data_IF_046876264306
#
_entry.id   IF_046876264306
#
_cell.length_a   1.000
_cell.length_b   1.000
_cell.length_c   1.000
_cell.angle_alpha   90.00
_cell.angle_beta   90.00
_cell.angle_gamma   90.00
#
_symmetry.space_group_name_H-M   'P 1'
#
loop_
_entity.id
_entity.type
_entity.pdbx_description
1 polymer ?
#
# COMPACT_ATOMS: atom_id res chain seq x y z
N UNK A 1 -78.15 -29.64 -31.33
CA UNK A 1 -76.48 -30.07 -32.08
C UNK A 1 -75.63 -28.67 -32.22
N UNK A 2 -75.38 -27.72 -31.12
CA UNK A 2 -74.66 -26.94 -31.39
C UNK A 2 -72.66 -27.44 -31.16
N UNK A 3 -71.99 -26.81 -32.20
CA UNK A 3 -70.53 -27.04 -31.83
C UNK A 3 -69.89 -26.56 -30.92
N UNK A 4 -69.38 -26.40 -30.00
CA UNK A 4 -68.56 -25.76 -29.42
C UNK A 4 -67.06 -25.16 -30.15
N UNK A 5 -66.58 -24.48 -30.89
CA UNK A 5 -65.57 -24.52 -31.47
C UNK A 5 -64.79 -23.89 -30.49
N UNK A 6 -63.41 -24.20 -30.03
CA UNK A 6 -62.38 -23.75 -28.43
C UNK A 6 -61.39 -23.28 -29.53
N UNK A 7 -60.98 -21.85 -29.33
CA UNK A 7 -60.03 -21.13 -29.89
C UNK A 7 -59.08 -20.82 -29.28
N UNK A 8 -57.61 -22.11 -30.09
CA UNK A 8 -56.28 -22.16 -29.70
C UNK A 8 -55.57 -21.04 -30.15
N UNK A 9 -55.77 -19.87 -29.89
CA UNK A 9 -54.83 -19.27 -30.00
C UNK A 9 -54.26 -18.62 -29.31
N UNK A 10 -52.45 -18.44 -28.90
CA UNK A 10 -51.37 -17.57 -27.91
C UNK A 10 -51.74 -18.28 -26.51
N UNK A 11 -50.66 -19.38 -26.61
CA UNK A 11 -49.69 -19.06 -25.86
C UNK A 11 -48.35 -18.73 -25.62
N UNK A 12 -47.78 -17.36 -26.49
CA UNK A 12 -46.84 -16.85 -26.61
C UNK A 12 -45.70 -17.18 -25.67
N UNK A 13 -44.56 -17.90 -25.74
CA UNK A 13 -43.79 -18.65 -24.76
C UNK A 13 -42.81 -17.47 -25.42
N UNK A 14 -42.52 -16.32 -24.15
CA UNK A 14 -41.78 -15.80 -23.99
C UNK A 14 -40.65 -15.87 -22.63
N UNK A 15 -39.93 -16.72 -23.45
CA UNK A 15 -38.36 -17.09 -22.59
C UNK A 15 -37.80 -15.88 -22.14
N UNK A 16 -37.89 -15.48 -20.82
CA UNK A 16 -37.15 -14.13 -20.43
C UNK A 16 -36.03 -14.05 -20.92
N UNK A 17 -35.48 -13.37 -21.47
CA UNK A 17 -34.28 -12.67 -22.13
C UNK A 17 -33.46 -12.94 -20.83
N UNK A 18 -32.34 -14.00 -20.28
CA UNK A 18 -31.38 -13.68 -19.76
C UNK A 18 -30.96 -12.14 -19.75
N UNK A 19 -30.71 -11.05 -18.40
CA UNK A 19 -30.07 -9.83 -18.79
C UNK A 19 -28.56 -10.50 -19.05
N UNK A 20 -27.62 -10.06 -20.02
CA UNK A 20 -27.04 -10.00 -20.21
C UNK A 20 -26.31 -9.53 -19.15
N UNK A 21 -25.10 -10.26 -18.22
CA UNK A 21 -24.65 -9.49 -16.80
C UNK A 21 -23.65 -9.36 -17.91
N UNK A 22 -23.54 -7.80 -17.51
CA UNK A 22 -22.57 -7.18 -17.92
C UNK A 22 -21.02 -7.42 -17.08
N UNK A 23 -20.43 -7.45 -18.07
CA UNK A 23 -18.95 -7.54 -17.81
C UNK A 23 -18.28 -6.95 -16.48
N UNK A 24 -17.82 -7.45 -15.55
CA UNK A 24 -17.29 -6.96 -14.61
C UNK A 24 -16.23 -6.35 -14.88
N UNK A 25 -15.98 -4.78 -14.43
CA UNK A 25 -14.90 -3.34 -14.58
C UNK A 25 -14.17 -3.53 -13.38
N UNK A 26 -12.78 -3.05 -13.16
CA UNK A 26 -11.70 -2.57 -12.20
C UNK A 26 -10.86 -1.62 -12.86
N UNK A 27 -11.34 -0.34 -12.12
CA UNK A 27 -10.38 0.39 -12.19
C UNK A 27 -9.01 0.58 -11.11
N UNK A 28 -7.99 0.60 -11.72
CA UNK A 28 -6.77 0.70 -10.70
C UNK A 28 -6.03 1.92 -10.88
N UNK A 29 -6.07 2.64 -9.92
CA UNK A 29 -5.52 3.99 -9.72
C UNK A 29 -4.07 4.07 -9.75
N UNK A 30 -3.41 4.73 -10.49
CA UNK A 30 -2.34 4.81 -10.57
C UNK A 30 -1.66 6.72 -11.01
N UNK A 31 -0.46 7.14 -10.80
CA UNK A 31 -0.35 8.21 -11.29
C UNK A 31 0.14 8.58 -13.00
N UNK A 32 -0.15 9.94 -12.72
CA UNK A 32 0.42 10.39 -13.91
C UNK A 32 1.59 9.93 -14.95
N UNK A 33 2.55 9.80 -14.26
CA UNK A 33 4.00 9.40 -14.33
C UNK A 33 3.84 7.53 -14.63
N UNK A 34 3.21 7.28 -13.98
CA UNK A 34 2.97 5.27 -13.94
C UNK A 34 1.57 5.28 -14.89
N UNK A 35 1.51 5.62 -16.35
CA UNK A 35 -0.30 5.61 -16.85
C UNK A 35 -1.17 4.16 -16.91
N UNK A 36 0.09 3.19 -16.98
CA UNK A 36 0.07 2.02 -17.10
C UNK A 36 0.12 0.98 -15.69
N UNK A 37 0.41 1.75 -14.77
CA UNK A 37 0.91 1.21 -13.44
C UNK A 37 2.22 0.71 -13.28
N UNK A 38 2.81 -0.12 -12.21
CA UNK A 38 4.07 0.01 -11.96
C UNK A 38 3.99 -2.15 -12.88
N UNK A 39 5.29 -2.04 -12.90
CA UNK A 39 5.92 -3.18 -13.64
C UNK A 39 5.01 -4.56 -13.12
N UNK A 40 5.45 -4.89 -11.59
CA UNK A 40 5.15 -5.53 -10.72
C UNK A 40 3.68 -5.74 -10.95
N UNK A 41 2.99 -5.12 -11.48
CA UNK A 41 1.47 -5.00 -12.26
C UNK A 41 0.71 -6.10 -13.34
N UNK A 42 1.75 -6.54 -14.29
CA UNK A 42 2.12 -6.91 -15.63
C UNK A 42 1.15 -8.86 -14.88
N UNK A 43 1.80 -9.22 -13.73
CA UNK A 43 0.85 -10.71 -13.73
C UNK A 43 -0.75 -10.15 -13.03
N UNK A 44 -0.50 -9.43 -12.84
CA UNK A 44 -2.26 -8.72 -12.14
C UNK A 44 -3.32 -8.48 -13.29
N UNK A 45 -2.69 -7.87 -14.14
CA UNK A 45 -3.45 -7.51 -15.21
C UNK A 45 -4.00 -8.89 -16.08
N UNK A 46 -2.72 -9.64 -16.46
CA UNK A 46 -2.76 -11.20 -16.92
C UNK A 46 -3.94 -12.21 -16.17
N UNK A 47 -4.19 -12.01 -14.64
CA UNK A 47 -5.28 -12.68 -13.74
C UNK A 47 -6.51 -12.10 -13.97
N UNK A 48 -6.58 -10.89 -14.13
CA UNK A 48 -8.14 -10.32 -14.80
C UNK A 48 -8.50 -10.78 -16.02
N UNK A 49 -7.50 -10.70 -17.01
CA UNK A 49 -8.05 -11.00 -18.13
C UNK A 49 -8.68 -12.81 -18.39
N UNK A 50 -7.63 -13.76 -17.42
CA UNK A 50 -8.02 -14.72 -17.66
C UNK A 50 -9.24 -15.07 -17.04
N UNK A 51 -10.00 -14.11 -16.56
CA UNK A 51 -11.48 -14.44 -15.87
C UNK A 51 -12.27 -13.87 -16.72
N UNK A 52 -12.21 -13.10 -17.44
CA UNK A 52 -12.60 -11.69 -18.46
C UNK A 52 -13.83 -10.73 -17.40
N UNK A 53 -12.28 -10.33 -16.92
CA UNK A 53 -12.33 -8.75 -16.44
C UNK A 53 -11.99 -7.47 -16.78
N UNK A 54 -12.40 -6.44 -17.28
CA UNK A 54 -11.96 -5.14 -17.93
C UNK A 54 -10.95 -4.66 -16.66
N UNK A 55 -9.89 -4.16 -16.90
CA UNK A 55 -8.91 -3.36 -16.46
C UNK A 55 -8.83 -1.90 -16.77
N UNK A 56 -9.37 -0.74 -16.12
CA UNK A 56 -9.01 0.40 -16.60
C UNK A 56 -8.26 1.61 -15.92
N UNK A 57 -6.83 1.81 -16.02
CA UNK A 57 -5.94 2.52 -15.31
C UNK A 57 -6.72 3.81 -15.41
N UNK A 58 -6.65 4.44 -14.09
CA UNK A 58 -7.24 5.94 -13.80
C UNK A 58 -6.11 6.91 -13.00
N UNK A 59 -5.54 7.67 -13.24
CA UNK A 59 -4.63 8.25 -12.73
C UNK A 59 -5.35 9.49 -12.09
N UNK A 60 -5.13 9.21 -10.81
CA UNK A 60 -6.08 10.08 -9.76
C UNK A 60 -5.68 11.42 -9.75
N UNK A 61 -4.36 12.11 -10.37
CA UNK A 61 -4.01 13.28 -10.93
C UNK A 61 -4.37 14.14 -11.85
N UNK A 62 -4.95 13.37 -12.73
CA UNK A 62 -5.58 13.98 -14.42
C UNK A 62 -6.62 13.10 -14.24
N UNK A 63 -7.42 12.66 -13.47
CA UNK A 63 -9.14 11.77 -13.52
C UNK A 63 -9.97 12.49 -12.60
N UNK A 64 -10.73 13.03 -13.37
CA UNK A 64 -12.16 13.56 -12.16
C UNK A 64 -12.85 12.36 -11.58
N UNK A 65 -12.62 12.33 -10.37
CA UNK A 65 -13.36 11.15 -9.59
C UNK A 65 -15.46 10.93 -10.20
N UNK A 66 -15.59 11.49 -10.60
CA UNK A 66 -16.99 11.54 -11.20
C UNK A 66 -16.86 10.37 -12.76
N UNK A 67 -15.78 10.89 -13.89
CA UNK A 67 -15.78 10.25 -14.89
C UNK A 67 -15.91 8.97 -15.43
N UNK A 68 -15.24 8.46 -14.48
CA UNK A 68 -15.20 6.86 -14.65
C UNK A 68 -16.35 6.31 -13.73
N UNK A 69 -17.42 6.82 -13.17
CA UNK A 69 -18.13 5.80 -12.26
C UNK A 69 -19.12 4.78 -13.27
N UNK A 70 -19.14 4.81 -14.26
CA UNK A 70 -20.13 4.16 -14.82
C UNK A 70 -19.47 2.97 -15.58
N UNK A 71 -18.57 3.50 -15.94
CA UNK A 71 -17.33 2.03 -16.14
C UNK A 71 -16.64 1.09 -15.44
N UNK A 72 -16.82 1.52 -14.40
CA UNK A 72 -15.86 0.11 -13.36
C UNK A 72 -17.35 0.30 -12.45
N UNK A 73 -16.58 -1.02 -11.67
CA UNK A 73 -17.52 -1.36 -10.72
C UNK A 73 -16.79 -1.22 -9.32
N UNK A 74 -15.63 -1.06 -9.18
CA UNK A 74 -15.22 -0.94 -8.04
C UNK A 74 -13.69 0.22 -8.31
N UNK A 75 -13.11 0.62 -7.62
CA UNK A 75 -11.55 0.96 -7.61
C UNK A 75 -10.67 0.19 -7.04
N UNK A 76 -9.44 -0.29 -7.13
CA UNK A 76 -7.89 -0.83 -6.37
C UNK A 76 -6.95 0.13 -6.04
N UNK A 77 -6.69 0.48 -5.27
CA UNK A 77 -5.20 1.24 -5.47
C UNK A 77 -3.76 0.52 -6.26
N UNK A 78 -2.83 0.76 -6.79
CA UNK A 78 -2.21 0.37 -7.28
C UNK A 78 -0.28 1.01 -6.90
N UNK A 79 -0.50 1.92 -8.06
CA UNK A 79 0.65 2.45 -7.85
C UNK A 79 0.32 4.51 -8.55
N UNK A 80 -0.31 4.87 -7.22
CA UNK A 80 -0.33 5.86 -7.13
C UNK A 80 0.45 7.35 -6.32
N UNK A 81 1.57 6.65 -6.69
CA UNK A 81 3.02 6.91 -5.45
C UNK A 81 3.13 8.20 -5.50
N UNK A 82 2.86 9.07 -6.14
CA UNK A 82 2.96 10.59 -5.95
C UNK A 82 1.76 11.78 -5.20
N UNK A 83 1.08 10.80 -4.74
CA UNK A 83 -0.01 10.79 -3.39
C UNK A 83 0.87 11.79 -2.46
N UNK A 84 2.35 11.22 -2.05
CA UNK A 84 2.91 12.10 -0.98
C UNK A 84 3.46 13.16 -1.36
N UNK A 85 3.12 13.55 -2.55
CA UNK A 85 3.58 15.45 -3.01
C UNK A 85 2.28 16.46 -2.59
N UNK A 86 0.97 15.19 -2.31
CA UNK A 86 -0.07 16.40 -2.37
C UNK A 86 -1.32 15.01 -1.98
N UNK A 87 -0.64 14.78 -0.35
CA UNK A 87 -2.42 13.76 0.65
C UNK A 87 -3.44 14.12 0.76
N UNK A 88 -3.17 15.23 0.54
CA UNK A 88 -4.99 16.16 1.18
C UNK A 88 -6.05 15.76 -0.49
N UNK A 89 -5.43 16.60 -1.23
CA UNK A 89 -5.77 16.50 -2.49
C UNK A 89 -6.07 14.95 -3.19
N UNK A 90 -5.08 13.91 -3.17
CA UNK A 90 -5.50 12.37 -2.99
C UNK A 90 -6.81 11.94 -2.18
N UNK A 91 -6.68 12.14 -0.99
CA UNK A 91 -7.48 12.29 -0.14
C UNK A 91 -9.02 12.39 -0.81
N UNK A 92 -9.03 14.33 -1.02
CA UNK A 92 -10.41 14.33 -1.07
C UNK A 92 -10.67 14.01 -2.63
N UNK A 93 -9.97 13.64 -3.78
CA UNK A 93 -10.40 12.78 -4.87
C UNK A 93 -10.84 11.25 -4.24
N UNK A 94 -9.92 10.48 -3.66
CA UNK A 94 -10.69 9.19 -2.98
C UNK A 94 -12.10 9.37 -2.35
N UNK A 95 -12.61 10.33 -2.14
CA UNK A 95 -13.95 10.89 -1.18
C UNK A 95 -14.90 11.21 -1.88
N UNK A 96 -14.10 11.78 -2.91
CA UNK A 96 -15.52 12.23 -4.36
C UNK A 96 -15.82 10.74 -5.72
N UNK A 97 -14.85 9.74 -5.04
CA UNK A 97 -14.89 8.64 -5.98
C UNK A 97 -16.58 7.51 -5.75
N UNK A 98 -17.27 7.86 -6.42
CA UNK A 98 -18.81 6.83 -6.18
C UNK A 98 -18.66 5.51 -6.25
N UNK A 99 -17.85 4.64 -6.29
CA UNK A 99 -17.50 3.63 -6.15
C UNK A 99 -16.92 2.80 -5.20
N UNK A 100 -16.96 1.50 -4.81
CA UNK A 100 -16.10 1.17 -3.64
C UNK A 100 -14.66 1.34 -4.01
N UNK A 101 -14.00 1.42 -3.10
CA UNK A 101 -12.69 1.93 -3.59
C UNK A 101 -11.86 0.27 -2.33
N UNK A 102 -10.62 -0.28 -2.81
CA UNK A 102 -10.09 -1.25 -2.01
C UNK A 102 -8.72 -0.90 -1.80
N UNK A 103 -8.08 -0.95 -0.89
CA UNK A 103 -8.39 -0.64 0.64
C UNK A 103 -9.43 0.71 0.71
N UNK A 104 -10.39 0.58 2.01
CA UNK A 104 -11.02 1.68 2.26
C UNK A 104 -10.84 2.79 2.56
N UNK A 105 -11.27 3.92 2.64
CA UNK A 105 -10.86 5.63 2.21
C UNK A 105 -10.67 5.88 3.54
N UNK A 106 -10.96 5.10 4.90
CA UNK A 106 -10.64 5.20 6.05
C UNK A 106 -9.31 4.66 6.54
N UNK A 107 -9.28 3.44 6.09
CA UNK A 107 -7.64 3.16 5.92
C UNK A 107 -6.71 3.65 5.40
N UNK A 108 -6.86 3.94 3.80
CA UNK A 108 -6.26 4.57 3.73
C UNK A 108 -5.45 6.01 4.05
N UNK A 109 -6.66 6.79 4.44
CA UNK A 109 -6.42 7.87 5.41
C UNK A 109 -5.75 7.76 6.61
N UNK A 110 -5.71 6.53 7.58
CA UNK A 110 -4.58 6.41 8.48
C UNK A 110 -3.41 5.80 8.14
N UNK A 111 -3.36 5.15 6.85
CA UNK A 111 -2.15 4.40 6.52
C UNK A 111 -1.12 5.40 5.99
N UNK A 112 -2.03 5.99 4.57
CA UNK A 112 -0.97 6.92 4.59
C UNK A 112 -0.33 7.75 5.32
N UNK A 113 0.24 8.10 6.47
CA UNK A 113 0.62 8.67 7.40
C UNK A 113 1.19 7.93 8.68
N UNK A 114 2.63 7.82 8.50
CA UNK A 114 3.54 7.11 9.19
C UNK A 114 3.39 7.20 10.25
N UNK A 115 2.69 7.85 11.16
CA UNK A 115 2.44 8.50 12.72
C UNK A 115 1.83 6.76 13.36
N UNK A 116 0.94 5.99 12.75
CA UNK A 116 0.37 5.00 12.83
C UNK A 116 1.43 3.88 13.73
N UNK A 117 2.62 4.04 13.03
CA UNK A 117 3.87 3.27 13.67
C UNK A 117 4.06 3.62 15.22
N UNK A 118 3.60 4.64 15.87
CA UNK A 118 3.67 4.98 17.03
C UNK A 118 2.50 4.72 17.79
N UNK A 119 1.15 4.82 17.50
CA UNK A 119 -0.33 4.01 17.49
C UNK A 119 -0.51 2.85 17.98
N UNK A 120 0.60 1.86 17.15
CA UNK A 120 0.70 0.65 17.05
C UNK A 120 1.60 -0.21 18.19
N UNK A 121 2.66 0.65 18.25
CA UNK A 121 4.00 0.51 19.50
C UNK A 121 2.57 0.95 20.59
N UNK A 122 1.77 2.14 20.95
CA UNK A 122 1.23 2.34 22.08
C UNK A 122 -0.18 0.92 22.47
N UNK A 123 -0.32 0.62 21.41
CA UNK A 123 -1.00 -0.70 21.19
C UNK A 123 -0.48 -2.16 21.77
N UNK A 124 0.98 -2.14 21.86
CA UNK A 124 1.81 -2.68 22.43
C UNK A 124 2.30 -4.09 21.27
N UNK A 125 2.11 -3.36 19.87
CA UNK A 125 2.89 -3.85 18.63
C UNK A 125 4.92 -3.93 19.05
N UNK A 126 5.54 -4.78 18.86
CA UNK A 126 6.88 -4.72 18.85
C UNK A 126 7.63 -3.37 17.30
N UNK A 127 7.77 -2.86 17.45
CA UNK A 127 7.98 -1.91 16.68
C UNK A 127 9.30 -1.17 16.34
N UNK A 128 10.43 -0.21 15.60
CA UNK A 128 11.26 0.01 15.74
C UNK A 128 10.94 1.21 16.27
N UNK A 129 11.32 1.87 17.58
CA UNK A 129 11.26 3.29 18.66
C UNK A 129 11.43 4.45 17.12
N UNK A 130 10.37 5.04 17.65
CA UNK A 130 9.89 6.02 16.94
C UNK A 130 9.50 7.90 17.18
N UNK A 131 10.14 8.39 17.33
CA UNK A 131 10.06 9.93 17.96
C UNK A 131 9.26 10.52 16.94
N UNK A 132 8.62 11.43 17.04
CA UNK A 132 7.75 12.52 16.09
C UNK A 132 8.34 14.01 16.21
N UNK A 133 8.54 14.68 15.21
CA UNK A 133 8.76 16.30 15.65
C UNK A 133 7.50 16.89 14.44
N UNK A 134 7.25 17.94 15.30
CA UNK A 134 5.66 18.44 14.65
C UNK A 134 6.14 19.95 13.94
N UNK A 135 6.65 20.37 14.78
CA UNK A 135 7.06 21.72 14.84
C UNK A 135 8.88 21.92 14.61
N UNK A 136 9.17 23.24 14.02
CA UNK A 136 10.66 23.25 14.07
C UNK A 136 11.31 23.42 15.54
N UNK A 137 10.84 24.03 16.18
CA UNK A 137 11.27 24.84 17.52
C UNK A 137 11.31 23.68 18.13
N UNK A 138 10.87 22.50 17.58
CA UNK A 138 10.84 21.00 19.00
C UNK A 138 12.36 20.33 18.84
N UNK A 139 12.89 19.98 20.06
CA UNK A 139 14.46 19.26 19.61
C UNK A 139 14.46 17.88 18.79
N UNK A 140 14.97 18.08 18.27
CA UNK A 140 15.08 16.58 17.23
C UNK A 140 15.70 15.58 18.70
N UNK A 141 14.90 14.61 18.56
CA UNK A 141 14.99 13.58 19.87
C UNK A 141 16.28 12.54 18.94
N UNK A 142 17.19 12.49 19.17
CA UNK A 142 18.49 11.37 18.85
C UNK A 142 17.93 10.05 19.55
N UNK A 143 17.81 9.24 19.00
CA UNK A 143 17.88 7.76 19.40
C UNK A 143 18.60 7.64 20.41
N UNK A 144 18.97 7.16 21.79
CA UNK A 144 19.96 6.32 22.89
C UNK A 144 19.94 5.47 22.69
N UNK A 145 21.78 5.38 22.58
CA UNK A 145 21.70 3.68 22.55
C UNK A 145 22.47 3.08 20.96
N UNK A 146 22.43 4.23 19.85
CA UNK A 146 22.67 3.50 18.74
C UNK A 146 23.33 4.73 17.82
N UNK A 147 24.08 3.90 17.01
CA UNK A 147 25.23 5.02 16.25
C UNK A 147 24.49 5.75 15.30
N UNK A 148 23.69 5.43 14.51
CA UNK A 148 23.21 5.63 13.32
C UNK A 148 21.48 6.06 13.89
N UNK A 149 20.97 7.24 13.27
CA UNK A 149 19.35 7.05 12.89
C UNK A 149 19.00 7.43 11.51
N UNK A 150 17.61 7.53 11.42
CA UNK A 150 16.98 8.30 10.53
C UNK A 150 16.20 9.19 10.47
N UNK A 151 16.32 10.09 10.16
CA UNK A 151 15.15 11.00 9.86
C UNK A 151 14.30 10.99 8.23
N UNK A 152 12.47 10.94 8.72
CA UNK A 152 12.10 11.20 7.10
C UNK A 152 10.62 11.89 7.43
N UNK A 153 10.27 11.99 6.30
CA UNK A 153 8.84 12.65 6.83
C UNK A 153 7.98 11.79 6.92
N UNK A 154 6.61 11.82 7.60
CA UNK A 154 5.71 11.18 7.96
C UNK A 154 4.84 10.20 7.13
N UNK A 155 4.77 11.16 6.20
CA UNK A 155 4.14 11.06 4.46
C UNK A 155 4.52 10.94 3.77
N UNK A 156 5.24 9.52 2.75
CA UNK A 156 6.59 9.16 2.08
C UNK A 156 6.17 7.94 1.34
N UNK A 157 6.77 7.93 0.26
CA UNK A 157 6.17 6.35 -0.51
C UNK A 157 7.95 6.44 -0.91
N UNK A 158 8.58 5.33 -0.61
CA UNK A 158 9.78 4.51 -1.97
C UNK A 158 10.97 5.51 -1.05
N UNK A 159 10.74 5.16 0.28
CA UNK A 159 12.01 5.93 1.00
C UNK A 159 12.52 7.95 0.28
N UNK A 160 11.37 8.25 -0.16
CA UNK A 160 11.57 10.06 -0.54
C UNK A 160 12.01 10.65 0.28
N UNK A 161 12.61 11.29 0.87
CA UNK A 161 13.03 12.06 1.60
C UNK A 161 13.91 11.48 3.07
N UNK A 162 13.75 10.47 3.28
CA UNK A 162 14.62 9.82 3.82
C UNK A 162 15.85 9.84 3.86
N UNK A 163 16.46 10.06 5.33
CA UNK A 163 18.27 10.49 5.53
C UNK A 163 18.81 9.67 6.50
N UNK A 164 19.46 9.06 6.49
CA UNK A 164 20.76 7.76 7.40
C UNK A 164 21.93 9.36 7.80
N UNK A 165 21.77 9.48 9.26
CA UNK A 165 22.60 10.14 9.98
C UNK A 165 23.35 9.27 11.12
N UNK A 166 24.53 9.83 11.65
CA UNK A 166 25.12 9.19 12.45
C UNK A 166 24.65 10.30 14.15
N UNK A 167 24.98 9.94 15.30
CA UNK A 167 24.61 10.49 15.95
C UNK A 167 25.62 11.71 16.68
N UNK A 168 26.67 11.76 16.17
CA UNK A 168 27.70 12.90 15.74
C UNK A 168 27.13 13.94 14.85
N UNK A 169 25.99 13.45 13.67
CA UNK A 169 25.15 14.26 12.47
C UNK A 169 24.28 15.10 12.75
N UNK A 170 23.95 15.55 14.34
CA UNK A 170 22.59 15.52 15.07
C UNK A 170 22.19 16.54 14.65
N UNK A 171 23.30 17.80 14.37
CA UNK A 171 22.97 19.22 13.69
C UNK A 171 22.80 19.11 12.04
N UNK A 172 22.79 18.68 11.56
CA UNK A 172 22.83 18.18 9.73
C UNK A 172 21.09 17.73 9.99
N UNK A 173 21.34 16.67 10.58
CA UNK A 173 19.60 15.88 11.01
C UNK A 173 18.55 16.94 11.56
N UNK A 174 18.95 17.78 12.29
CA UNK A 174 17.82 18.91 12.65
C UNK A 174 17.78 19.88 11.31
N UNK A 175 18.51 20.36 10.76
CA UNK A 175 18.71 21.29 9.67
C UNK A 175 17.39 20.63 8.56
N UNK A 176 17.74 18.91 8.28
CA UNK A 176 17.01 18.22 7.59
C UNK A 176 15.27 17.97 7.96
N UNK A 177 15.15 17.87 9.27
CA UNK A 177 13.91 17.80 9.92
C UNK A 177 13.26 18.97 9.53
N UNK A 178 13.93 20.29 9.89
CA UNK A 178 13.31 21.71 9.61
C UNK A 178 13.18 21.80 8.25
N UNK A 179 13.77 21.42 7.57
CA UNK A 179 13.39 21.77 5.96
C UNK A 179 11.87 20.99 5.80
N UNK A 180 11.96 19.39 5.95
CA UNK A 180 11.10 18.66 5.80
C UNK A 180 9.41 19.39 6.48
N UNK A 181 9.71 20.34 7.85
CA UNK A 181 8.33 20.29 8.79
C UNK A 181 8.01 22.15 7.98
N UNK A 182 9.01 22.95 7.25
CA UNK A 182 8.51 23.54 6.44
C UNK A 182 8.01 23.86 5.10
N UNK A 183 7.95 22.22 4.61
CA UNK A 183 7.44 21.90 3.31
C UNK A 183 6.36 21.37 3.87
N UNK A 184 5.44 21.25 4.97
CA UNK A 184 4.11 20.66 5.85
C UNK A 184 4.76 19.39 5.86
N UNK A 185 5.48 18.67 6.15
CA UNK A 185 5.68 17.34 6.61
C UNK A 185 5.83 17.20 8.06
N UNK A 186 5.36 16.33 8.82
CA UNK A 186 5.56 16.03 9.96
C UNK A 186 6.94 14.92 9.87
N UNK A 187 7.79 14.95 10.78
CA UNK A 187 8.67 14.06 10.76
C UNK A 187 9.30 12.81 11.86
N UNK A 188 9.06 11.69 11.07
CA UNK A 188 9.76 10.88 11.80
C UNK A 188 11.12 10.77 12.69
N UNK A 189 11.32 10.39 13.59
CA UNK A 189 13.11 10.11 14.07
C UNK A 189 13.37 8.70 14.47
N UNK A 190 14.03 7.38 13.78
CA UNK A 190 14.22 6.29 14.19
C UNK A 190 15.56 5.88 14.19
N UNK A 191 16.19 4.80 15.20
CA UNK A 191 17.18 4.52 15.06
C UNK A 191 17.25 3.42 13.70
N UNK A 192 18.79 3.68 13.16
CA UNK A 192 18.87 2.66 11.93
C UNK A 192 19.94 1.25 13.01
N UNK A 193 18.98 0.26 12.71
CA UNK A 193 19.02 -1.03 12.88
C UNK A 193 19.99 -1.44 12.00
N UNK A 194 21.48 -2.09 12.49
CA UNK A 194 22.57 -2.18 11.41
C UNK A 194 21.82 -3.41 10.58
N UNK A 195 21.01 -4.52 10.93
CA UNK A 195 20.82 -5.87 10.05
C UNK A 195 20.33 -5.31 8.76
N UNK A 196 19.56 -4.39 8.71
CA UNK A 196 18.99 -3.49 6.88
C UNK A 196 20.57 -4.04 6.41
N UNK A 197 21.27 -3.29 6.54
CA UNK A 197 22.88 -3.41 6.09
C UNK A 197 23.27 -5.03 5.03
N UNK A 198 22.76 -5.92 6.22
CA UNK A 198 22.32 -7.70 5.71
C UNK A 198 21.35 -8.48 5.43
N UNK A 199 20.35 -7.45 4.69
CA UNK A 199 19.60 -7.81 4.00
C UNK A 199 18.33 -8.74 5.40
N UNK A 200 17.84 -7.93 6.66
CA UNK A 200 17.25 -8.81 7.35
C UNK A 200 16.05 -8.18 7.36
N UNK A 201 15.63 -6.93 6.36
CA UNK A 201 13.76 -6.62 6.27
C UNK A 201 13.26 -7.55 5.52
N UNK A 202 12.13 -7.49 6.22
CA UNK A 202 11.23 -8.63 5.57
C UNK A 202 10.17 -8.04 5.12
N UNK A 203 9.69 -7.94 3.81
CA UNK A 203 7.88 -7.57 3.58
C UNK A 203 7.49 -8.66 3.57
N UNK A 204 6.43 -8.87 4.23
CA UNK A 204 5.43 -10.08 4.61
C UNK A 204 4.69 -9.60 3.72
N UNK A 205 3.58 -10.26 2.54
CA UNK A 205 2.41 -10.26 1.59
C UNK A 205 0.92 -10.74 1.87
N UNK A 206 0.05 -10.22 2.49
CA UNK A 206 -0.93 -10.40 2.70
C UNK A 206 -2.28 -9.89 1.96
N UNK A 207 -2.74 -11.32 1.44
CA UNK A 207 -3.98 -11.00 0.28
C UNK A 207 -5.23 -11.41 1.31
N UNK A 208 -6.67 -10.65 1.18
CA UNK A 208 -7.87 -11.17 1.86
C UNK A 208 -7.45 -11.50 3.42
N UNK A 209 -6.95 -10.62 4.29
CA UNK A 209 -5.89 -11.39 5.69
C UNK A 209 -5.21 -12.25 5.39
N UNK A 210 -4.74 -13.26 4.77
CA UNK A 210 -4.35 -14.20 4.34
C UNK A 210 -2.55 -14.19 3.94
N UNK A 211 -1.57 -14.69 4.60
CA UNK A 211 -0.40 -14.48 4.53
C UNK A 211 -0.48 -15.18 3.38
N UNK A 212 0.32 -14.48 2.09
CA UNK A 212 0.40 -15.05 0.75
C UNK A 212 2.21 -15.72 0.76
N UNK A 213 3.02 -14.52 0.56
CA UNK A 213 4.36 -14.77 0.37
C UNK A 213 5.07 -13.43 0.81
N UNK A 214 6.77 -13.91 1.38
CA UNK A 214 7.39 -12.80 1.57
C UNK A 214 8.92 -12.82 0.27
N UNK A 215 9.06 -11.04 0.91
CA UNK A 215 10.64 -11.14 -0.15
C UNK A 215 11.28 -10.64 1.19
N UNK A 216 12.78 -10.47 0.77
CA UNK A 216 13.58 -9.55 1.55
C UNK A 216 14.17 -8.39 0.67
N UNK A 217 14.34 -7.68 1.49
CA UNK A 217 14.49 -6.06 1.07
C UNK A 217 15.96 -5.69 1.25
N UNK A 218 17.02 -5.47 0.22
CA UNK A 218 18.15 -4.76 0.56
C UNK A 218 17.83 -3.56 0.91
N UNK A 219 19.28 -3.01 1.22
CA UNK A 219 19.20 -1.46 2.08
C UNK A 219 19.22 -0.82 1.27
N UNK A 220 18.40 0.50 1.35
CA UNK A 220 17.90 1.16 0.26
C UNK A 220 18.30 2.93 0.78
N UNK A 221 18.90 3.03 2.27
CA UNK A 221 19.18 4.35 2.67
C UNK A 221 21.24 3.94 2.47
N UNK A 222 21.41 4.96 1.96
CA UNK A 222 22.77 4.89 1.98
C UNK A 222 23.70 5.97 2.97
N UNK A 223 25.17 5.65 3.53
CA UNK A 223 25.54 6.33 4.24
C UNK A 223 25.79 7.81 4.30
N UNK A 224 25.92 7.87 2.75
CA UNK A 224 26.91 8.97 2.33
C UNK A 224 25.47 9.79 0.71
N UNK A 225 24.88 10.76 0.94
CA UNK A 225 24.32 11.43 -0.42
C UNK A 225 23.37 10.93 -0.16
N UNK A 226 22.11 11.81 -0.64
CA UNK A 226 20.90 11.44 -1.21
C UNK A 226 20.72 10.05 -1.90
N UNK A 227 19.52 9.06 -1.72
CA UNK A 227 18.62 8.29 -2.70
C UNK A 227 18.70 8.54 -4.26
N UNK A 228 19.34 7.93 -5.15
CA UNK A 228 19.01 7.55 -6.14
C UNK A 228 17.50 7.08 -6.55
N UNK A 229 16.97 8.63 -6.99
CA UNK A 229 15.45 7.86 -7.50
C UNK A 229 15.11 7.31 -8.58
N UNK A 230 14.23 6.39 -8.85
CA UNK A 230 14.01 5.70 -10.04
C UNK A 230 12.59 7.02 -10.36
N UNK A 231 13.06 7.76 -11.72
CA UNK A 231 11.80 8.79 -12.19
C UNK A 231 11.18 9.44 -11.25
N UNK A 232 12.22 9.88 -9.86
CA UNK A 232 11.92 10.74 -9.14
C UNK A 232 10.95 10.24 -7.89
N UNK A 233 10.03 8.73 -8.42
CA UNK A 233 9.24 8.52 -7.14
C UNK A 233 9.89 7.51 -6.39
N UNK A 234 10.86 6.52 -6.55
CA UNK A 234 11.41 5.84 -5.58
C UNK A 234 12.13 5.45 -5.53
N UNK A 235 13.23 4.86 -4.49
CA UNK A 235 14.73 4.13 -4.62
C UNK A 235 14.37 2.52 -5.14
N UNK A 236 15.51 2.00 -6.00
CA UNK A 236 15.85 0.73 -6.77
C UNK A 236 16.13 0.21 -5.25
N UNK A 237 15.28 -1.09 -5.82
CA UNK A 237 15.29 -2.04 -4.37
C UNK A 237 16.26 -3.73 -4.85
N UNK A 238 16.70 -4.21 -4.30
CA UNK A 238 17.18 -5.21 -4.51
C UNK A 238 16.00 -6.26 -3.68
N UNK A 239 15.46 -7.11 -4.43
CA UNK A 239 14.18 -7.87 -3.60
C UNK A 239 15.10 -9.51 -4.02
N UNK A 240 14.73 -10.44 -3.45
CA UNK A 240 14.84 -11.53 -3.31
C UNK A 240 14.03 -12.07 -2.51
N UNK A 241 13.03 -13.55 -2.89
CA UNK A 241 12.29 -14.32 -2.27
C UNK A 241 12.38 -14.47 -0.88
N UNK A 242 12.02 -15.06 -0.18
CA UNK A 242 12.60 -14.90 1.62
C UNK A 242 11.35 -15.69 2.23
N UNK A 243 11.38 -17.31 3.02
CA UNK A 243 11.17 -17.73 3.74
C UNK A 243 10.56 -16.72 5.31
N UNK A 244 9.41 -16.61 5.55
CA UNK A 244 9.88 -15.99 7.41
C UNK A 244 9.94 -16.91 8.10
N UNK A 245 10.13 -16.61 9.09
CA UNK A 245 9.88 -17.05 10.35
C UNK A 245 9.00 -16.83 11.05
N UNK A 246 8.44 -17.73 11.93
CA UNK A 246 7.11 -18.45 12.73
C UNK A 246 7.03 -16.90 13.60
N UNK A 247 8.10 -16.62 14.13
CA UNK A 247 8.61 -14.93 14.71
C UNK A 247 7.52 -13.93 14.13
N UNK A 248 8.32 -13.81 12.94
CA UNK A 248 7.34 -12.79 11.99
C UNK A 248 6.59 -12.94 11.59
N UNK A 249 5.88 -13.95 11.00
CA UNK A 249 4.89 -14.27 11.06
C UNK A 249 3.28 -14.03 11.96
N UNK A 250 4.39 -14.27 13.70
CA UNK A 250 3.04 -13.73 14.95
C UNK A 250 3.16 -12.57 14.64
N UNK A 251 4.39 -12.08 14.30
CA UNK A 251 4.44 -9.93 14.77
C UNK A 251 3.57 -9.65 13.74
N UNK A 252 3.11 -9.57 12.55
CA UNK A 252 2.93 -9.44 11.32
C UNK A 252 1.36 -9.61 11.44
N UNK A 253 1.08 -10.95 11.98
CA UNK A 253 -0.54 -11.32 12.32
C UNK A 253 -1.06 -10.03 13.79
N UNK A 254 -0.14 -9.81 14.83
CA UNK A 254 -0.47 -9.07 15.56
C UNK A 254 -0.42 -7.54 15.23
N UNK A 255 0.01 -7.29 14.03
CA UNK A 255 0.19 -5.72 13.18
C UNK A 255 -1.38 -5.87 12.60
N UNK A 256 -1.90 -6.82 11.76
CA UNK A 256 -2.95 -6.62 11.32
C UNK A 256 -4.05 -6.88 12.10
N UNK A 257 -4.07 -7.59 13.42
CA UNK A 257 -5.48 -7.43 14.22
C UNK A 257 -5.40 -6.13 14.63
N UNK A 258 -4.79 -5.27 14.64
CA UNK A 258 -4.18 -3.92 15.55
C UNK A 258 -5.10 -2.81 14.86
N UNK A 259 -4.88 -3.08 13.17
CA UNK A 259 -5.45 -2.22 12.56
C UNK A 259 -6.79 -1.65 12.97
N UNK A 260 -7.17 -0.57 13.11
CA UNK A 260 -8.53 -0.12 13.24
C UNK A 260 -9.20 0.11 12.75
N UNK A 261 -9.10 -0.50 11.61
CA UNK A 261 -10.40 -0.35 9.89
C UNK A 261 -10.28 -1.73 9.53
N UNK A 262 -11.20 -2.60 8.92
CA UNK A 262 -12.03 -3.38 8.50
C UNK A 262 -11.95 -2.70 6.86
N UNK A 263 -11.84 -4.35 6.15
CA UNK A 263 -11.78 -4.44 5.03
C UNK A 263 -11.07 -4.14 3.89
N UNK A 264 -9.84 -4.15 4.50
CA UNK A 264 -8.33 -4.55 3.64
C UNK A 264 -8.14 -5.58 2.97
N UNK A 265 -7.89 -5.28 1.48
CA UNK A 265 -7.97 -6.25 0.52
C UNK A 265 -6.58 -7.13 0.63
N UNK A 266 -5.53 -5.77 1.02
CA UNK A 266 -3.79 -6.45 0.72
C UNK A 266 -3.31 -5.42 1.80
N UNK A 267 -2.68 -6.17 2.53
CA UNK A 267 -1.31 -5.27 3.00
C UNK A 267 -0.22 -6.04 2.83
N UNK A 268 1.26 -4.78 3.20
CA UNK A 268 2.88 -5.86 3.22
C UNK A 268 2.79 -4.97 4.45
N UNK A 269 3.90 -5.91 5.66
CA UNK A 269 4.10 -5.78 6.72
C UNK A 269 5.68 -6.10 6.18
N UNK A 270 6.54 -5.00 6.54
CA UNK A 270 7.91 -5.14 6.51
C UNK A 270 8.47 -5.02 8.04
N UNK A 271 9.40 -6.07 8.28
CA UNK A 271 9.58 -6.29 9.48
C UNK A 271 11.17 -5.97 9.26
N UNK A 272 11.79 -6.11 10.32
CA UNK A 272 13.13 -5.81 10.64
C UNK A 272 13.62 -6.44 11.83
N UNK A 273 14.84 -7.22 12.02
CA UNK A 273 15.21 -7.92 12.84
C UNK A 273 15.54 -6.81 14.11
N UNK A 274 15.54 -6.86 15.30
CA UNK A 274 16.57 -6.30 16.35
C UNK A 274 17.54 -6.73 16.64
N UNK A 275 18.65 -5.98 16.89
CA UNK A 275 19.85 -6.71 17.68
C UNK A 275 20.23 -8.26 18.34
N UNK A 276 18.93 -8.36 18.95
CA UNK A 276 18.29 -10.14 19.52
C UNK A 276 18.03 -10.99 18.57
N UNK A 277 17.66 -10.43 17.23
CA UNK A 277 16.76 -11.00 16.57
C UNK A 277 15.20 -10.75 16.40
N UNK A 278 14.79 -10.59 17.19
CA UNK A 278 13.45 -10.51 17.40
C UNK A 278 12.85 -9.26 16.58
N UNK A 279 11.80 -9.90 15.46
CA UNK A 279 11.19 -9.01 14.85
C UNK A 279 10.59 -7.82 15.24
N UNK A 280 11.18 -7.13 14.54
CA UNK A 280 9.89 -5.23 14.40
C UNK A 280 9.24 -4.45 13.54
N UNK A 281 8.09 -4.04 13.72
CA UNK A 281 7.62 -3.30 12.70
C UNK A 281 8.25 -2.40 12.47
N UNK A 282 8.93 -2.19 10.95
CA UNK A 282 9.33 -1.13 10.35
C UNK A 282 8.35 0.03 9.71
N UNK A 283 7.08 -0.47 9.15
CA UNK A 283 6.19 -0.01 8.16
C UNK A 283 5.17 -1.18 7.91
N UNK A 284 4.11 -0.82 7.56
CA UNK A 284 2.67 -1.12 7.31
C UNK A 284 2.54 -0.63 6.08
N UNK A 285 2.29 -1.17 5.47
CA UNK A 285 1.74 -0.31 3.69
C UNK A 285 0.16 -0.77 3.32
N UNK A 286 -0.69 -0.18 3.50
CA UNK A 286 -1.77 -0.68 3.09
C UNK A 286 -2.70 0.33 1.79
N UNK A 287 -1.51 1.18 1.53
CA UNK A 287 -2.27 2.11 0.03
C UNK A 287 -1.90 1.70 -1.37
N UNK A 288 -0.79 1.52 -1.50
CA UNK A 288 -0.42 1.13 -2.58
C UNK A 288 0.99 0.40 -2.48
N UNK A 289 1.37 -0.71 -1.57
CA UNK A 289 2.29 -1.16 -1.65
C UNK A 289 2.81 -2.06 -2.81
N UNK A 290 3.86 -2.49 -3.74
CA UNK A 290 4.47 -3.28 -4.46
C UNK A 290 4.04 -4.58 -3.67
N UNK A 291 3.03 -5.48 -4.25
CA UNK A 291 2.91 -6.73 -3.93
C UNK A 291 4.07 -8.12 -4.54
N UNK A 292 4.86 -7.53 -5.25
CA UNK A 292 6.05 -8.68 -5.78
C UNK A 292 5.53 -9.55 -6.44
N UNK A 293 4.64 -9.75 -7.04
CA UNK A 293 3.88 -10.59 -7.72
C UNK A 293 5.20 -11.46 -8.87
N UNK A 294 6.02 -11.00 -9.29
CA UNK A 294 6.67 -11.52 -9.64
C UNK A 294 7.84 -12.92 -8.77
N UNK A 295 7.68 -12.85 -7.98
CA UNK A 295 8.13 -13.64 -7.03
C UNK A 295 7.45 -14.84 -6.33
N UNK A 296 6.37 -14.31 -6.26
CA UNK A 296 5.13 -15.30 -6.47
C UNK A 296 3.50 -15.15 -7.43
N UNK A 297 3.61 -15.89 -8.28
CA UNK A 297 2.39 -15.63 -9.42
C UNK A 297 1.44 -16.14 -9.00
N UNK A 298 1.04 -16.60 -7.74
CA UNK A 298 -0.30 -16.88 -7.72
C UNK A 298 -0.64 -16.28 -6.65
N UNK A 299 -0.38 -14.91 -6.13
CA UNK A 299 -0.71 -14.03 -5.71
C UNK A 299 -1.71 -13.45 -6.23
N UNK A 300 -1.58 -13.04 -7.80
CA UNK A 300 -2.21 -12.05 -8.48
C UNK A 300 -3.23 -12.59 -8.87
N UNK A 301 -3.46 -14.16 -8.67
CA UNK A 301 -4.49 -14.77 -9.18
C UNK A 301 -5.71 -14.97 -7.95
N UNK A 302 -4.78 -14.92 -6.50
CA UNK A 302 -5.28 -14.82 -5.17
C UNK A 302 -6.26 -12.97 -5.07
N UNK A 303 -5.22 -12.51 -5.53
CA UNK A 303 -5.45 -10.58 -5.36
C UNK A 303 -6.99 -10.73 -6.25
N UNK A 304 -7.90 -11.46 -7.20
CA UNK A 304 -8.15 -11.10 -8.20
C UNK A 304 -9.28 -11.68 -7.68
N UNK A 305 -9.26 -13.10 -7.21
CA UNK A 305 -10.34 -13.69 -6.74
C UNK A 305 -10.75 -13.27 -5.05
N UNK A 306 -9.85 -12.78 -4.60
CA UNK A 306 -10.69 -11.52 -3.40
C UNK A 306 -11.22 -10.58 -3.94
N UNK A 307 -11.00 -9.83 -4.96
CA UNK A 307 -11.48 -8.49 -5.53
C UNK A 307 -13.36 -9.15 -6.03
N UNK A 308 -13.17 -10.16 -6.81
CA UNK A 308 -14.80 -10.81 -7.71
C UNK A 308 -15.29 -11.64 -5.94
N UNK A 309 -14.75 -11.82 -5.04
CA UNK A 309 -15.48 -12.64 -3.55
C UNK A 309 -16.33 -11.12 -2.71
N UNK A 310 -15.65 -9.53 -3.53
CA UNK A 310 -16.65 -8.87 -2.68
C UNK A 310 -17.22 -8.06 -3.08
N UNK A 311 -17.83 -8.32 -4.71
CA UNK A 311 -18.68 -7.72 -5.43
C UNK A 311 -20.21 -8.83 -5.22
#
# INVERSE_FOLDING_TARGET
MGEITVDQSSFGNSTPKLAERRQMSVGLATCADLPVGDADDAGLLAAFHARDIDVHWIPWNHTDPHDFRDEIDLLVLRSPWDYTDDREGFLAWLSAVDVPIFNPLELVRWNSDKRYVVELAAAGIPTVPTAIMEAPEQPLVVPEGFEEFVVKPSVDAGSKGAERYRSTEADRAREHARHLLRSGSEVLVQPYIPSVDSGSETGLIYIDGRFSHAIAKGPMLKREGKADLVDGLYVAEVIDPRTPTDAQLAVAQQVLAAVPYSGGLYARVDLIDAPDGSPLLLELEMVEPSLFFAFHPPAADALVRAIEARL
#
